data_IF_354577724467
#
_entry.id   IF_354577724467
#
_cell.length_a   1.000
_cell.length_b   1.000
_cell.length_c   1.000
_cell.angle_alpha   90.00
_cell.angle_beta   90.00
_cell.angle_gamma   90.00
#
_symmetry.space_group_name_H-M   'P 1'
#
loop_
_entity.id
_entity.type
_entity.pdbx_description
1 polymer ?
#
# COMPACT_ATOMS: atom_id res chain seq x y z
N UNK A 1 19.81 46.67 8.96
CA UNK A 1 18.58 45.80 8.68
C UNK A 1 17.85 46.21 9.69
N UNK A 2 16.53 46.40 9.50
CA UNK A 2 15.20 46.71 9.80
C UNK A 2 14.62 45.88 10.35
N UNK A 3 14.08 46.19 11.68
CA UNK A 3 13.45 45.76 12.87
C UNK A 3 12.27 45.41 12.00
N UNK A 4 11.20 46.09 11.32
CA UNK A 4 10.54 45.63 10.61
C UNK A 4 10.73 44.33 9.86
N UNK A 5 11.83 44.11 9.01
CA UNK A 5 12.05 43.04 8.35
C UNK A 5 12.26 41.90 8.64
N UNK A 6 13.10 42.05 9.91
CA UNK A 6 13.47 40.52 11.06
C UNK A 6 11.86 40.12 11.50
N UNK A 7 10.83 41.16 11.99
CA UNK A 7 9.39 40.90 12.54
C UNK A 7 8.64 40.08 11.69
N UNK A 8 8.90 40.47 10.26
CA UNK A 8 8.26 40.20 9.17
C UNK A 8 8.27 38.58 8.69
N UNK A 9 10.32 38.84 8.56
CA UNK A 9 10.48 37.09 8.03
C UNK A 9 10.11 36.58 9.80
N UNK A 10 10.15 36.31 10.77
CA UNK A 10 9.53 35.57 12.18
C UNK A 10 8.61 35.16 11.67
N UNK A 11 7.36 36.33 11.67
CA UNK A 11 6.26 35.93 11.08
C UNK A 11 5.83 34.90 9.96
N UNK A 12 6.43 35.13 8.99
CA UNK A 12 6.57 34.47 7.88
C UNK A 12 6.81 32.81 8.10
N UNK A 13 8.24 32.33 9.00
CA UNK A 13 8.50 31.14 9.16
C UNK A 13 7.37 30.93 10.28
N UNK A 14 6.95 31.49 11.07
CA UNK A 14 5.81 30.68 12.03
C UNK A 14 4.63 30.23 11.51
N UNK A 15 4.46 31.26 10.24
CA UNK A 15 3.13 30.61 9.67
C UNK A 15 3.61 29.23 9.03
N UNK A 16 4.68 29.42 8.09
CA UNK A 16 4.99 28.22 7.45
C UNK A 16 5.32 26.90 8.44
N UNK A 17 5.87 27.02 9.53
CA UNK A 17 5.71 26.23 10.83
C UNK A 17 4.45 25.32 11.34
N UNK A 18 3.40 26.12 10.93
CA UNK A 18 2.05 25.57 11.37
C UNK A 18 2.01 25.19 9.71
N UNK A 19 1.92 25.25 8.76
CA UNK A 19 1.52 24.88 7.60
C UNK A 19 1.58 23.07 7.81
N UNK A 20 3.42 23.35 8.05
CA UNK A 20 4.38 21.75 7.62
C UNK A 20 3.51 21.16 8.72
N UNK A 21 3.31 21.56 9.88
CA UNK A 21 2.93 20.95 11.09
C UNK A 21 1.25 20.02 10.33
N UNK A 22 0.27 21.40 10.45
CA UNK A 22 -0.91 20.86 9.47
C UNK A 22 -0.86 19.73 8.85
N UNK A 23 0.51 19.82 8.03
CA UNK A 23 0.50 18.89 6.42
C UNK A 23 1.09 17.70 7.23
N UNK A 24 1.32 17.27 8.33
CA UNK A 24 2.05 16.43 8.95
C UNK A 24 1.34 15.42 9.80
N UNK A 25 0.43 16.44 10.61
CA UNK A 25 -1.04 15.50 11.00
C UNK A 25 -1.58 15.24 9.84
N UNK A 26 -2.18 15.45 9.03
CA UNK A 26 -2.68 14.99 7.99
C UNK A 26 -1.79 13.91 7.34
N UNK A 27 -0.85 13.86 7.20
CA UNK A 27 -0.22 12.48 6.74
C UNK A 27 -0.05 11.77 7.55
N UNK A 28 0.28 11.79 8.63
CA UNK A 28 0.33 11.02 9.85
C UNK A 28 -1.22 9.88 9.81
N UNK A 29 -2.74 10.94 9.99
CA UNK A 29 -4.18 10.80 9.59
C UNK A 29 -4.38 9.86 8.58
N UNK A 30 -3.52 10.03 7.56
CA UNK A 30 -3.85 9.11 6.40
C UNK A 30 -2.94 7.85 6.30
N UNK A 31 -1.80 8.28 7.13
CA UNK A 31 -1.03 6.90 6.99
C UNK A 31 -1.64 5.63 8.29
N UNK A 32 -2.32 6.29 9.07
CA UNK A 32 -2.70 5.69 10.43
C UNK A 32 -4.32 4.74 9.70
N UNK A 33 -5.04 5.23 8.55
CA UNK A 33 -6.09 4.93 8.29
C UNK A 33 -5.71 3.50 7.25
N UNK A 34 -4.41 3.99 6.21
CA UNK A 34 -3.95 2.68 5.75
C UNK A 34 -3.77 1.59 5.99
N UNK A 35 -2.80 1.79 7.17
CA UNK A 35 -2.44 0.26 8.52
C UNK A 35 -3.70 -0.07 8.80
N UNK A 36 -4.88 0.83 9.30
CA UNK A 36 -6.01 -0.11 9.80
C UNK A 36 -6.47 -0.97 8.98
N UNK A 37 -6.58 -0.41 7.54
CA UNK A 37 -7.32 -1.20 6.72
C UNK A 37 -6.23 -2.61 6.33
N UNK A 38 -4.85 -2.26 6.05
CA UNK A 38 -4.09 -3.52 5.96
C UNK A 38 -3.57 -4.58 6.93
N UNK A 39 -3.97 -3.93 8.35
CA UNK A 39 -4.39 -5.16 9.66
C UNK A 39 -5.73 -5.24 9.53
N UNK A 40 -6.86 -5.19 8.75
CA UNK A 40 -8.21 -5.41 8.57
C UNK A 40 -7.86 -6.24 7.92
N UNK A 41 -7.32 -6.45 6.42
CA UNK A 41 -7.03 -7.58 5.67
C UNK A 41 -6.08 -8.66 6.01
N UNK A 42 -5.33 -8.73 7.17
CA UNK A 42 -4.15 -9.14 7.48
C UNK A 42 -5.06 -10.16 9.07
N UNK A 43 -6.28 -9.74 9.43
CA UNK A 43 -6.71 -10.31 10.69
C UNK A 43 -7.77 -11.49 9.81
N UNK A 44 -8.30 -10.70 8.36
CA UNK A 44 -9.32 -11.92 7.84
C UNK A 44 -8.19 -12.75 6.85
N UNK A 45 -7.06 -12.60 6.40
CA UNK A 45 -6.55 -13.76 6.30
C UNK A 45 -5.96 -14.72 7.57
N UNK A 46 -5.61 -13.97 8.26
CA UNK A 46 -5.31 -14.97 9.49
C UNK A 46 -6.37 -15.90 9.77
N UNK A 47 -7.42 -15.34 9.51
CA UNK A 47 -8.77 -16.23 10.25
C UNK A 47 -8.69 -16.78 9.21
N UNK A 48 -8.91 -16.73 7.85
CA UNK A 48 -8.97 -17.79 7.09
C UNK A 48 -8.46 -18.66 6.70
N UNK A 49 -6.89 -18.61 7.31
CA UNK A 49 -5.87 -19.88 7.56
C UNK A 49 -5.82 -20.57 8.96
N UNK A 50 -6.49 -19.96 9.77
CA UNK A 50 -6.78 -21.10 11.28
C UNK A 50 -7.97 -21.78 10.89
N UNK A 51 -9.08 -21.13 10.01
CA UNK A 51 -10.24 -21.88 9.43
C UNK A 51 -10.03 -23.14 8.51
N UNK A 52 -8.40 -22.83 7.55
CA UNK A 52 -8.22 -23.69 6.84
C UNK A 52 -7.36 -25.15 7.26
N UNK A 53 -6.84 -25.51 8.97
CA UNK A 53 -6.44 -25.98 9.15
C UNK A 53 -7.05 -26.68 10.72
N UNK A 54 -8.35 -26.26 10.60
CA UNK A 54 -9.04 -26.60 11.83
C UNK A 54 -9.31 -28.30 11.52
N UNK A 55 -9.09 -28.83 12.94
CA UNK A 55 -9.08 -30.79 13.01
C UNK A 55 -10.24 -30.94 13.02
N UNK A 56 -11.42 -30.70 12.90
CA UNK A 56 -12.93 -31.17 12.37
C UNK A 56 -13.17 -31.06 10.72
N UNK A 57 -12.17 -30.09 10.35
CA UNK A 57 -12.38 -30.09 8.74
C UNK A 57 -11.63 -31.22 8.14
N UNK A 58 -11.18 -32.29 8.88
CA UNK A 58 -10.56 -33.13 8.19
C UNK A 58 -10.97 -34.63 8.20
N UNK A 59 -11.90 -35.42 7.52
CA UNK A 59 -12.02 -36.78 8.55
C UNK A 59 -10.65 -37.91 8.04
N UNK A 60 -10.35 -38.52 9.17
CA UNK A 60 -9.13 -39.32 8.99
C UNK A 60 -9.64 -40.51 8.13
N UNK A 61 -9.21 -40.84 7.11
CA UNK A 61 -9.61 -42.74 6.43
C UNK A 61 -8.33 -43.85 6.97
N UNK A 62 -7.25 -43.10 7.81
CA UNK A 62 -6.35 -43.80 8.11
C UNK A 62 -4.85 -43.91 7.52
N UNK A 63 -4.14 -44.38 7.96
CA UNK A 63 -2.49 -44.28 7.25
C UNK A 63 -2.39 -42.65 6.34
N UNK A 64 -2.25 -42.11 7.66
CA UNK A 64 -2.24 -40.59 7.26
C UNK A 64 -2.60 -40.19 6.19
N UNK A 65 -3.86 -40.38 5.48
CA UNK A 65 -4.65 -40.51 4.69
C UNK A 65 -5.54 -38.95 5.18
N UNK A 66 -5.58 -37.78 5.14
CA UNK A 66 -6.79 -36.92 5.83
C UNK A 66 -8.15 -36.49 4.46
N UNK A 67 -9.33 -36.70 4.39
CA UNK A 67 -10.10 -35.97 3.61
C UNK A 67 -10.36 -35.10 3.78
N UNK A 68 -10.67 -34.03 2.90
CA UNK A 68 -11.26 -32.67 3.55
C UNK A 68 -12.49 -32.51 3.10
N UNK A 69 -13.23 -32.54 4.01
CA UNK A 69 -14.88 -32.16 3.81
C UNK A 69 -14.71 -31.62 3.34
N UNK A 70 -15.22 -31.16 1.80
CA UNK A 70 -15.48 -30.27 1.10
C UNK A 70 -17.15 -29.29 1.10
N UNK A 71 -17.24 -28.54 2.17
CA UNK A 71 -18.59 -27.81 2.29
C UNK A 71 -18.55 -26.51 1.16
N UNK A 72 -19.57 -26.16 0.36
CA UNK A 72 -19.46 -24.87 -0.24
C UNK A 72 -19.03 -23.90 0.02
N UNK A 73 -19.62 -23.65 1.33
CA UNK A 73 -19.31 -22.61 1.86
C UNK A 73 -18.07 -22.20 2.79
N UNK A 74 -17.39 -23.38 2.72
CA UNK A 74 -15.92 -22.91 3.38
C UNK A 74 -14.72 -22.76 1.79
N UNK A 75 -15.03 -22.82 1.05
CA UNK A 75 -14.66 -22.25 0.07
C UNK A 75 -14.65 -20.93 -0.68
N UNK A 76 -15.80 -20.47 0.32
CA UNK A 76 -16.68 -19.15 -0.26
C UNK A 76 -15.73 -18.35 1.02
N UNK A 77 -15.19 -18.88 2.42
CA UNK A 77 -15.05 -17.90 3.08
C UNK A 77 -13.14 -17.52 2.50
N UNK A 78 -12.70 -18.88 2.02
CA UNK A 78 -11.18 -18.47 1.95
C UNK A 78 -11.01 -17.71 0.56
N UNK A 79 -11.87 -18.04 -0.48
CA UNK A 79 -11.81 -16.71 -1.53
C UNK A 79 -12.32 -15.39 -1.12
N UNK A 80 -13.22 -15.32 0.01
CA UNK A 80 -13.53 -13.63 -0.02
C UNK A 80 -11.74 -13.23 1.50
N UNK A 81 -11.24 -14.18 1.92
CA UNK A 81 -10.20 -14.00 2.22
C UNK A 81 -8.70 -13.60 1.56
N UNK A 82 -8.90 -13.98 0.46
CA UNK A 82 -8.00 -13.63 -0.46
C UNK A 82 -8.20 -12.38 -1.74
N UNK A 83 -9.46 -11.78 -1.43
CA UNK A 83 -9.81 -10.75 -1.78
C UNK A 83 -9.03 -9.59 -1.03
N UNK A 84 -7.68 -9.04 -1.46
CA UNK A 84 -7.02 -8.41 -0.74
C UNK A 84 -6.91 -6.75 -1.10
N UNK A 85 -7.73 -6.28 -1.50
CA UNK A 85 -7.61 -4.96 -2.78
C UNK A 85 -6.84 -3.82 -2.11
N UNK A 86 -6.50 -3.57 -0.57
CA UNK A 86 -5.86 -2.61 -0.06
C UNK A 86 -4.39 -3.11 -0.40
N UNK A 87 -3.96 -4.87 -0.05
CA UNK A 87 -2.80 -5.11 -0.24
C UNK A 87 -2.36 -5.22 -1.60
N UNK A 88 -3.43 -4.86 -2.31
CA UNK A 88 -3.43 -5.14 -4.26
C UNK A 88 -2.81 -3.63 -4.40
N UNK A 89 -3.64 -2.53 -3.98
CA UNK A 89 -3.47 -0.93 -4.37
C UNK A 89 -1.99 -0.79 -3.49
N UNK A 90 -1.51 -1.13 -2.47
CA UNK A 90 -0.07 -1.46 -1.85
C UNK A 90 0.84 -1.31 -2.57
N UNK A 91 0.63 -2.57 -3.08
CA UNK A 91 1.62 -3.46 -4.27
C UNK A 91 1.99 -2.72 -5.07
N UNK A 92 0.77 -2.06 -6.30
CA UNK A 92 0.68 -1.36 -7.39
C UNK A 92 1.34 -0.10 -6.95
N UNK A 93 1.24 0.67 -5.78
CA UNK A 93 1.75 2.37 -5.26
C UNK A 93 3.38 1.58 -4.70
N UNK A 94 4.00 0.52 -4.82
CA UNK A 94 5.33 0.47 -4.46
C UNK A 94 5.75 0.06 -5.79
N UNK A 95 5.41 -0.17 -7.01
CA UNK A 95 5.53 -0.38 -8.18
C UNK A 95 5.78 1.11 -9.00
N UNK A 96 4.92 2.02 -8.98
CA UNK A 96 4.65 3.20 -8.81
C UNK A 96 6.14 4.16 -8.28
N UNK A 97 6.34 3.82 -7.24
CA UNK A 97 7.12 4.76 -6.68
C UNK A 97 8.56 4.28 -6.99
N UNK A 98 8.82 2.97 -7.65
CA UNK A 98 10.07 2.00 -8.10
C UNK A 98 10.51 2.51 -9.83
N UNK A 99 9.32 2.89 -10.35
CA UNK A 99 9.42 3.75 -11.53
C UNK A 99 9.80 5.42 -10.98
N UNK A 100 9.29 5.75 -10.24
CA UNK A 100 9.34 7.28 -9.85
C UNK A 100 11.02 7.68 -9.52
N UNK A 101 11.56 6.37 -9.00
CA UNK A 101 12.96 6.14 -8.88
C UNK A 101 13.89 6.07 -9.52
N UNK A 102 13.30 5.37 -10.96
CA UNK A 102 14.05 4.95 -12.02
C UNK A 102 13.89 6.57 -12.87
N UNK A 103 13.05 7.42 -12.66
CA UNK A 103 12.86 9.18 -13.48
C UNK A 103 14.03 9.61 -13.13
N UNK A 104 13.55 9.60 -11.53
CA UNK A 104 14.97 10.31 -10.93
C UNK A 104 16.34 9.67 -11.40
N UNK A 105 17.11 9.05 -11.02
CA UNK A 105 18.00 8.64 -11.83
C UNK A 105 18.30 8.34 -13.42
N UNK A 106 17.60 8.67 -13.89
CA UNK A 106 17.28 8.94 -15.70
C UNK A 106 17.74 10.63 -15.90
N UNK A 107 16.80 11.48 -15.25
CA UNK A 107 17.27 12.73 -15.43
C UNK A 107 18.42 13.46 -14.62
N UNK A 108 18.92 12.63 -13.88
CA UNK A 108 20.46 12.82 -13.34
C UNK A 108 21.54 12.54 -14.64
N UNK A 109 20.76 12.13 -15.25
CA UNK A 109 22.08 12.46 -17.10
C UNK A 109 22.78 11.04 -16.64
N UNK A 110 22.13 9.24 -16.56
CA UNK A 110 22.21 8.29 -17.02
C UNK A 110 20.64 7.59 -18.17
N UNK A 111 20.66 8.25 -19.21
CA UNK A 111 19.73 8.39 -19.90
C UNK A 111 19.53 6.87 -20.68
N UNK A 112 19.04 6.05 -20.37
CA UNK A 112 18.51 5.17 -22.07
C UNK A 112 17.77 5.62 -23.29
N UNK A 113 17.78 5.91 -24.22
CA UNK A 113 18.14 6.35 -25.54
C UNK A 113 16.40 6.07 -25.91
N UNK A 114 15.64 5.24 -25.33
CA UNK A 114 14.72 4.38 -26.21
C UNK A 114 12.88 4.76 -25.23
N UNK A 115 13.50 5.10 -24.12
CA UNK A 115 12.32 5.79 -23.29
C UNK A 115 12.00 6.70 -22.65
N UNK A 116 10.91 8.11 -23.32
CA UNK A 116 10.60 9.21 -22.53
C UNK A 116 9.94 9.45 -21.03
N UNK A 117 10.70 9.96 -20.58
CA UNK A 117 10.30 10.31 -19.17
C UNK A 117 8.97 10.60 -18.67
N UNK A 118 7.99 11.04 -19.76
CA UNK A 118 6.38 10.83 -20.10
C UNK A 118 5.63 9.99 -20.38
N UNK A 119 6.31 8.97 -20.60
CA UNK A 119 5.77 7.44 -20.89
C UNK A 119 6.23 6.72 -19.28
N UNK A 120 7.27 7.08 -19.05
CA UNK A 120 7.49 6.56 -17.49
C UNK A 120 6.54 6.98 -16.12
N UNK A 121 6.22 8.21 -16.35
CA UNK A 121 5.16 8.75 -15.49
C UNK A 121 3.94 8.60 -16.21
N UNK A 122 3.44 8.49 -17.13
CA UNK A 122 2.25 7.75 -17.27
C UNK A 122 1.96 6.27 -16.91
N UNK A 123 3.28 5.51 -17.25
CA UNK A 123 3.24 4.01 -16.52
C UNK A 123 3.31 3.90 -15.46
N UNK A 124 3.96 4.67 -14.47
CA UNK A 124 3.30 5.17 -13.40
C UNK A 124 2.20 4.92 -12.33
N UNK A 125 1.92 6.14 -13.46
CA UNK A 125 0.19 6.53 -13.15
C UNK A 125 -0.93 5.09 -13.46
N UNK A 126 -0.22 4.37 -14.39
CA UNK A 126 -1.18 3.67 -14.65
C UNK A 126 -1.50 2.56 -13.63
N UNK A 127 -0.36 2.01 -12.97
CA UNK A 127 0.09 1.50 -11.50
C UNK A 127 -0.66 2.10 -10.86
N UNK A 128 -0.57 3.07 -10.60
CA UNK A 128 -1.83 3.08 -9.32
C UNK A 128 -3.14 3.01 -9.30
N UNK A 129 -3.50 3.63 -10.50
CA UNK A 129 -4.91 3.09 -11.42
C UNK A 129 -5.02 1.71 -11.20
N UNK A 130 -4.19 0.74 -11.25
CA UNK A 130 -4.57 -0.42 -11.54
C UNK A 130 -4.98 -1.04 -13.24
N UNK A 131 -4.68 -0.43 -14.33
CA UNK A 131 -4.60 -0.05 -15.25
C UNK A 131 -3.88 -1.49 -16.18
N UNK A 132 -2.58 -1.89 -15.17
CA UNK A 132 -1.75 -2.68 -16.04
C UNK A 132 -1.42 -3.96 -15.08
#
# INVERSE_FOLDING_TARGET
MDILNQLKLVGANYEASIADRQELKRRVAELERQRDELVAENAALKSAAEFSTAPDMWEELGGNVLKYQYAEWYADILKTAMKTPKTDAALREIGAKAVDKLICWATAGNVPAELTIEELEEFAQQLREGKV
#
